data_IF_579420263748
#
_entry.id   IF_579420263748
#
_cell.length_a   1.000
_cell.length_b   1.000
_cell.length_c   1.000
_cell.angle_alpha   90.00
_cell.angle_beta   90.00
_cell.angle_gamma   90.00
#
_symmetry.space_group_name_H-M   'P 1'
#
loop_
_entity.id
_entity.type
_entity.pdbx_description
1 polymer ?
#
# COMPACT_ATOMS: atom_id res chain seq x y z
N UNK A 1 -7.16 -5.15 34.18
CA UNK A 1 -6.05 -5.04 33.19
C UNK A 1 -6.44 -3.47 32.42
N UNK A 2 -5.27 -3.57 31.96
CA UNK A 2 -5.29 -1.67 31.01
C UNK A 2 -5.97 -2.08 29.49
N UNK A 3 -6.79 -1.42 29.26
CA UNK A 3 -7.27 -1.54 27.67
C UNK A 3 -6.10 -1.27 26.64
N UNK A 4 -5.47 -1.47 25.47
CA UNK A 4 -4.60 -1.05 24.77
C UNK A 4 -5.77 -0.43 23.96
N UNK A 5 -5.66 1.07 23.78
CA UNK A 5 -6.23 2.46 22.86
C UNK A 5 -5.29 1.83 21.23
N UNK A 6 -6.03 0.53 20.74
CA UNK A 6 -5.32 1.05 19.23
C UNK A 6 -5.63 -0.84 18.53
N UNK A 7 -5.43 -0.93 17.17
CA UNK A 7 -5.26 -2.17 17.43
C UNK A 7 -4.88 -3.75 17.71
N UNK A 8 -4.85 -4.82 17.54
CA UNK A 8 -4.36 -6.41 17.96
C UNK A 8 -3.16 -5.81 17.30
N UNK A 9 -2.24 -7.17 18.20
CA UNK A 9 -0.84 -7.04 17.92
C UNK A 9 -0.70 -8.21 16.59
N UNK A 10 -2.05 -9.10 16.64
CA UNK A 10 -2.05 -9.57 15.35
C UNK A 10 -2.22 -8.69 14.02
N UNK A 11 -3.66 -8.26 14.02
CA UNK A 11 -3.36 -7.21 13.03
C UNK A 11 -2.28 -6.23 12.81
N UNK A 12 -1.79 -5.85 13.71
CA UNK A 12 -0.27 -5.19 13.69
C UNK A 12 0.61 -5.77 12.74
N UNK A 13 1.01 -7.38 12.93
CA UNK A 13 1.58 -8.04 12.69
C UNK A 13 1.08 -8.44 11.14
N UNK A 14 0.27 -8.80 10.96
CA UNK A 14 -0.38 -8.87 9.55
C UNK A 14 -0.75 -7.76 8.21
N UNK A 15 -0.49 -6.60 8.91
CA UNK A 15 -0.18 -5.27 8.35
C UNK A 15 1.23 -5.18 8.24
N UNK A 16 2.25 -5.38 8.83
CA UNK A 16 3.53 -5.21 9.00
C UNK A 16 4.07 -5.80 8.30
N UNK A 17 3.68 -7.30 7.80
CA UNK A 17 4.55 -8.09 6.92
C UNK A 17 3.50 -7.79 5.40
N UNK A 18 4.45 -7.11 4.38
CA UNK A 18 4.07 -6.63 3.33
C UNK A 18 3.26 -8.10 2.44
N UNK A 19 4.41 -9.08 2.39
CA UNK A 19 3.65 -10.09 1.62
C UNK A 19 2.14 -10.95 2.06
N UNK A 20 2.38 -10.60 3.57
CA UNK A 20 1.29 -10.72 4.14
C UNK A 20 -0.03 -10.10 3.81
N UNK A 21 0.08 -8.83 3.95
CA UNK A 21 -0.98 -7.58 3.78
C UNK A 21 -1.52 -7.82 2.26
N UNK A 22 -0.23 -8.02 1.47
CA UNK A 22 -1.05 -7.93 -0.04
C UNK A 22 -2.10 -9.06 -0.35
N UNK A 23 -1.34 -10.73 0.50
CA UNK A 23 -1.96 -11.49 0.14
C UNK A 23 -3.61 -11.53 0.42
N UNK A 24 -3.78 -11.02 1.93
CA UNK A 24 -5.02 -10.80 2.77
C UNK A 24 -5.60 -9.60 2.30
N UNK A 25 -5.37 -8.68 1.42
CA UNK A 25 -5.74 -7.75 0.31
C UNK A 25 -6.50 -8.60 -0.68
N UNK A 26 -6.21 -9.53 -1.35
CA UNK A 26 -6.21 -10.10 -2.42
C UNK A 26 -7.23 -11.24 -2.32
N UNK A 27 -6.99 -11.79 -0.99
CA UNK A 27 -8.60 -12.39 -0.44
C UNK A 27 -9.45 -11.93 -0.22
N UNK A 28 -9.49 -10.77 -0.18
CA UNK A 28 -10.73 -10.13 0.18
C UNK A 28 -11.19 -9.09 -0.90
N UNK A 29 -11.06 -8.85 -2.13
CA UNK A 29 -11.35 -8.46 -3.11
C UNK A 29 -10.95 -6.84 -2.99
N UNK A 30 -9.56 -6.30 -2.24
CA UNK A 30 -9.46 -5.22 -2.01
C UNK A 30 -8.11 -5.37 -3.04
N UNK A 31 -8.32 -4.44 -4.53
CA UNK A 31 -7.07 -4.47 -5.65
C UNK A 31 -5.82 -3.73 -5.09
N UNK A 32 -4.87 -4.81 -5.35
CA UNK A 32 -3.82 -4.22 -4.98
C UNK A 32 -2.84 -3.89 -6.49
N UNK A 33 -1.27 -3.70 -6.46
CA UNK A 33 -0.77 -3.40 -7.65
C UNK A 33 -0.57 -4.81 -8.60
N UNK A 34 -0.37 -4.84 -9.63
CA UNK A 34 -0.23 -6.37 -10.39
C UNK A 34 1.46 -6.62 -9.88
N UNK A 35 1.61 -7.88 -9.65
CA UNK A 35 2.91 -8.16 -8.90
C UNK A 35 3.16 -9.57 -9.00
N UNK A 36 4.05 -9.88 -8.66
CA UNK A 36 4.42 -11.44 -8.61
C UNK A 36 4.95 -12.40 -7.34
N UNK A 37 4.62 -13.40 -7.07
CA UNK A 37 5.59 -13.97 -5.73
C UNK A 37 6.90 -13.87 -5.56
N UNK A 38 7.91 -14.42 -5.42
CA UNK A 38 9.05 -14.17 -5.46
C UNK A 38 10.04 -15.01 -6.35
N UNK A 39 10.27 -14.00 -7.29
CA UNK A 39 11.41 -14.61 -8.54
C UNK A 39 12.53 -14.44 -7.92
N UNK A 40 13.16 -15.98 -8.80
CA UNK A 40 13.85 -16.43 -8.96
C UNK A 40 15.32 -15.99 -10.35
N UNK A 41 14.46 -15.90 -11.57
CA UNK A 41 14.93 -15.75 -12.33
C UNK A 41 14.67 -14.54 -13.41
N UNK A 42 16.02 -14.46 -14.08
CA UNK A 42 15.49 -12.82 -15.14
C UNK A 42 14.48 -12.97 -16.06
N UNK A 43 14.23 -14.37 -16.45
CA UNK A 43 12.80 -14.71 -17.07
C UNK A 43 12.00 -14.37 -16.42
N UNK A 44 11.73 -14.94 -15.05
CA UNK A 44 10.29 -14.89 -14.70
C UNK A 44 9.64 -13.39 -14.87
N UNK A 45 11.02 -12.62 -14.39
CA UNK A 45 10.63 -11.12 -14.23
C UNK A 45 9.98 -10.33 -15.71
N UNK A 46 11.21 -10.85 -16.43
CA UNK A 46 10.60 -10.34 -18.07
C UNK A 46 9.03 -10.97 -18.48
N UNK A 47 9.03 -12.19 -18.07
CA UNK A 47 7.29 -12.60 -18.43
C UNK A 47 6.51 -11.83 -17.49
N UNK A 48 6.84 -11.63 -16.36
CA UNK A 48 5.49 -10.86 -16.13
C UNK A 48 5.73 -9.42 -16.28
N UNK A 49 6.54 -8.91 -16.68
CA UNK A 49 6.92 -6.91 -17.63
C UNK A 49 6.39 -6.88 -18.83
N UNK A 50 6.32 -8.63 -19.76
CA UNK A 50 5.70 -8.83 -20.94
C UNK A 50 3.76 -8.58 -20.66
N UNK A 51 3.39 -9.11 -19.39
CA UNK A 51 2.29 -9.21 -19.18
C UNK A 51 1.86 -8.16 -19.04
N UNK A 52 2.79 -7.04 -17.95
CA UNK A 52 1.67 -5.71 -17.13
C UNK A 52 2.53 -4.56 -18.16
N UNK A 53 2.98 -4.78 -19.10
CA UNK A 53 4.06 -3.37 -19.54
C UNK A 53 5.39 -2.77 -18.54
N UNK A 54 6.22 -2.14 -19.01
CA UNK A 54 7.11 -1.90 -18.31
C UNK A 54 6.20 0.09 -18.20
N UNK A 55 7.12 0.76 -17.35
CA UNK A 55 7.74 0.06 -16.60
C UNK A 55 7.33 -0.94 -14.90
N UNK A 56 8.09 -1.90 -14.27
CA UNK A 56 7.95 -2.56 -13.24
C UNK A 56 8.82 -1.64 -12.09
N UNK A 57 8.56 -2.71 -10.93
CA UNK A 57 9.46 -2.43 -9.77
C UNK A 57 10.35 -3.70 -9.04
N UNK A 58 11.11 -4.18 -8.79
CA UNK A 58 11.66 -4.74 -8.02
C UNK A 58 11.80 -4.60 -6.49
N UNK A 59 11.36 -5.47 -5.84
CA UNK A 59 11.37 -5.24 -4.40
C UNK A 59 11.73 -6.00 -3.54
N UNK A 60 12.55 -6.17 -2.49
CA UNK A 60 12.95 -7.16 -1.32
C UNK A 60 12.18 -7.53 -0.96
N UNK A 61 11.51 -8.53 -0.22
CA UNK A 61 10.42 -9.24 0.50
C UNK A 61 10.47 -8.70 1.86
N UNK A 62 12.17 -8.58 2.42
CA UNK A 62 12.44 -8.15 4.08
C UNK A 62 12.62 -6.53 3.60
N UNK A 63 11.75 -5.45 3.05
CA UNK A 63 12.47 -4.61 3.02
C UNK A 63 11.25 -3.19 3.48
N UNK A 64 12.46 -2.24 3.82
CA UNK A 64 11.63 -0.68 4.44
C UNK A 64 12.39 0.86 4.06
N UNK A 65 11.80 1.54 4.13
CA UNK A 65 12.50 2.65 3.86
C UNK A 65 12.94 3.09 2.40
N UNK A 66 12.42 2.62 1.49
CA UNK A 66 13.12 2.63 -0.33
C UNK A 66 14.50 1.81 -0.21
N UNK A 67 14.68 0.97 1.04
CA UNK A 67 15.78 0.35 0.14
C UNK A 67 15.36 -0.98 -0.41
N UNK A 68 16.51 -1.87 -0.85
CA UNK A 68 16.17 -3.13 -1.93
C UNK A 68 14.63 -2.79 -2.97
N UNK A 69 14.81 -1.76 -3.66
CA UNK A 69 13.87 -1.35 -4.89
C UNK A 69 14.87 -0.88 -5.85
N UNK A 70 14.21 -1.52 -6.96
CA UNK A 70 15.22 -0.70 -8.37
C UNK A 70 13.56 -1.02 -9.36
N UNK A 71 13.56 0.13 -9.99
CA UNK A 71 12.72 0.17 -11.47
C UNK A 71 13.71 -0.09 -12.54
N UNK A 72 12.69 -0.92 -13.36
CA UNK A 72 13.36 -1.44 -14.53
C UNK A 72 12.16 -1.07 -15.74
N UNK A 73 13.07 0.10 -16.83
CA UNK A 73 12.37 0.64 -18.10
C UNK A 73 12.05 -0.19 -19.56
N UNK A 74 13.24 -1.41 -19.35
CA UNK A 74 13.45 -2.55 -20.54
C UNK A 74 14.10 -3.76 -19.80
N UNK A 75 13.82 -4.23 -20.73
CA UNK A 75 14.43 -6.01 -20.55
C UNK A 75 15.88 -6.17 -19.84
N UNK A 76 16.76 -5.35 -21.03
CA UNK A 76 18.14 -4.93 -20.46
C UNK A 76 18.31 -4.58 -19.22
N UNK A 77 17.48 -3.89 -18.38
CA UNK A 77 18.22 -3.68 -17.21
C UNK A 77 17.47 -4.37 -16.03
N UNK A 78 16.99 -5.08 -16.30
CA UNK A 78 16.29 -6.26 -15.21
C UNK A 78 17.65 -7.02 -14.58
N UNK A 79 18.14 -7.72 -15.50
CA UNK A 79 19.18 -8.39 -15.17
C UNK A 79 20.30 -7.85 -14.09
N UNK A 80 21.32 -6.74 -14.13
CA UNK A 80 21.38 -5.82 -13.31
C UNK A 80 20.59 -5.33 -11.99
N UNK A 81 19.60 -4.95 -12.16
CA UNK A 81 18.51 -4.37 -11.09
C UNK A 81 17.96 -5.44 -10.26
N UNK A 82 18.35 -6.67 -10.86
CA UNK A 82 17.77 -8.03 -9.98
C UNK A 82 18.74 -8.13 -9.33
N UNK A 83 20.50 -8.32 -9.97
CA UNK A 83 21.39 -8.37 -8.91
C UNK A 83 21.45 -7.75 -8.15
N UNK A 84 21.60 -6.28 -8.15
CA UNK A 84 21.55 -5.49 -7.23
C UNK A 84 20.71 -5.38 -6.13
N UNK A 85 19.34 -5.37 -6.08
CA UNK A 85 18.57 -5.39 -5.14
C UNK A 85 18.34 -6.71 -4.46
N UNK A 86 18.93 -7.98 -5.44
CA UNK A 86 19.26 -9.12 -3.90
C UNK A 86 20.49 -8.91 -3.56
N UNK A 87 21.48 -8.20 -3.68
CA UNK A 87 22.56 -8.21 -3.08
C UNK A 87 22.38 -6.93 -1.80
N UNK A 88 21.59 -5.67 -2.09
CA UNK A 88 21.15 -4.71 -1.38
C UNK A 88 20.09 -5.54 -0.37
N UNK A 89 19.22 -6.37 -0.21
CA UNK A 89 18.63 -6.82 0.05
C UNK A 89 18.84 -8.28 1.08
N UNK A 90 20.02 -8.90 0.65
CA UNK A 90 21.21 -9.66 1.58
C UNK A 90 21.59 -9.01 2.31
N UNK A 91 22.52 -7.82 2.00
CA UNK A 91 22.89 -7.16 3.22
C UNK A 91 22.44 -6.47 4.18
N UNK A 92 20.95 -5.89 3.97
CA UNK A 92 20.57 -5.20 5.22
C UNK A 92 19.85 -5.97 5.97
N UNK A 93 19.28 -7.06 5.21
CA UNK A 93 18.23 -7.58 5.75
C UNK A 93 18.37 -9.07 5.68
N UNK A 94 19.21 -9.56 5.49
CA UNK A 94 19.80 -11.10 5.34
C UNK A 94 18.78 -12.08 4.76
N UNK A 95 18.36 -11.31 3.89
CA UNK A 95 17.38 -12.22 2.95
C UNK A 95 17.49 -11.69 1.43
N UNK A 96 17.72 -12.57 0.74
CA UNK A 96 18.16 -11.79 -0.66
C UNK A 96 16.83 -11.67 -1.55
N UNK A 97 15.70 -12.92 -1.01
CA UNK A 97 14.40 -12.63 -1.76
C UNK A 97 13.99 -11.51 -2.61
N UNK A 98 13.17 -11.24 -3.76
CA UNK A 98 12.73 -9.96 -4.49
C UNK A 98 11.49 -10.72 -5.24
N UNK A 99 10.65 -9.88 -5.21
CA UNK A 99 9.73 -10.08 -5.80
C UNK A 99 9.33 -8.51 -6.38
N UNK A 100 8.92 -8.88 -7.74
CA UNK A 100 8.43 -7.53 -9.09
C UNK A 100 6.60 -6.78 -8.76
N UNK A 101 6.90 -5.90 -9.47
CA UNK A 101 4.96 -5.54 -9.33
C UNK A 101 5.14 -4.40 -10.34
N UNK A 102 3.90 -3.85 -10.97
CA UNK A 102 3.97 -2.46 -11.80
C UNK A 102 3.96 -1.53 -10.92
N UNK A 103 5.18 -0.81 -11.63
CA UNK A 103 5.64 0.55 -11.11
C UNK A 103 4.45 1.71 -11.97
N UNK A 104 3.95 1.78 -10.84
CA UNK A 104 3.03 3.32 -10.99
C UNK A 104 3.40 4.88 -10.94
N UNK A 105 3.76 5.22 -12.02
CA UNK A 105 4.66 6.67 -12.28
C UNK A 105 3.59 7.97 -11.81
N UNK A 106 3.90 8.56 -11.18
CA UNK A 106 3.71 9.55 -9.89
C UNK A 106 2.28 9.59 -9.79
N UNK A 107 2.04 8.26 -9.44
CA UNK A 107 0.52 7.77 -9.04
C UNK A 107 -0.14 9.51 -7.75
N UNK A 108 -1.33 9.28 -7.67
CA UNK A 108 -1.73 10.27 -6.28
C UNK A 108 -1.63 8.89 -5.51
N UNK A 109 -1.09 9.82 -4.03
CA UNK A 109 -1.62 9.11 -2.91
C UNK A 109 -2.96 9.37 -2.24
N UNK A 110 -4.08 8.42 -2.34
CA UNK A 110 -4.70 8.56 -1.71
C UNK A 110 -5.56 7.76 -0.52
N UNK A 111 -5.63 8.14 0.72
CA UNK A 111 -5.67 8.03 1.96
C UNK A 111 -7.13 7.72 2.31
N UNK A 112 -7.77 6.59 3.12
CA UNK A 112 -8.87 6.40 3.60
C UNK A 112 -9.06 6.46 4.90
N UNK A 113 -9.32 7.28 5.99
CA UNK A 113 -9.46 6.78 7.26
C UNK A 113 -10.46 5.78 7.79
N UNK A 114 -10.32 5.16 8.50
CA UNK A 114 -11.13 4.07 9.00
C UNK A 114 -11.28 3.85 11.05
N UNK A 115 -12.26 3.58 11.26
CA UNK A 115 -12.70 3.70 12.53
C UNK A 115 -13.40 2.21 12.87
N UNK A 116 -12.44 1.21 13.37
CA UNK A 116 -13.22 -0.08 14.06
C UNK A 116 -13.85 -0.21 15.86
N UNK A 117 -14.62 -0.68 15.99
CA UNK A 117 -14.82 -1.06 17.20
C UNK A 117 -14.23 -2.63 18.15
N UNK A 118 -14.59 -2.99 18.76
CA UNK A 118 -14.11 -4.40 19.71
C UNK A 118 -15.70 -5.14 19.00
N UNK A 119 -16.64 -4.94 18.70
CA UNK A 119 -17.70 -6.16 18.01
C UNK A 119 -18.03 -6.08 16.65
N UNK A 120 -16.66 -5.88 15.66
CA UNK A 120 -16.33 -6.19 14.40
C UNK A 120 -17.09 -5.16 13.54
N UNK A 121 -17.32 -4.13 13.83
CA UNK A 121 -18.29 -2.99 13.05
C UNK A 121 -17.28 -2.13 12.60
N UNK A 122 -17.04 -1.33 11.28
CA UNK A 122 -15.68 -0.94 10.84
C UNK A 122 -16.68 -0.05 10.06
N UNK A 123 -16.15 1.52 10.09
CA UNK A 123 -16.62 2.29 9.14
C UNK A 123 -15.81 3.14 8.46
N UNK A 124 -15.35 3.56 7.34
CA UNK A 124 -14.63 4.77 7.25
C UNK A 124 -15.30 6.50 7.03
N UNK A 125 -14.56 7.53 7.35
CA UNK A 125 -14.92 8.71 7.23
C UNK A 125 -14.42 9.32 6.36
N UNK A 126 -14.30 8.62 5.18
CA UNK A 126 -13.61 9.44 4.01
C UNK A 126 -12.16 9.00 3.75
N UNK A 127 -12.13 10.14 2.53
CA UNK A 127 -10.31 10.27 2.23
C UNK A 127 -9.73 10.91 2.45
N UNK A 128 -8.31 11.41 2.29
CA UNK A 128 -7.58 12.83 2.11
C UNK A 128 -6.89 12.04 0.59
N UNK A 129 -6.74 13.39 0.17
CA UNK A 129 -5.29 13.48 -0.87
C UNK A 129 -3.85 14.00 -0.03
N UNK A 130 -2.52 13.12 -0.60
CA UNK A 130 -1.49 13.51 0.08
C UNK A 130 -0.50 13.36 -0.39
N UNK A 131 -0.50 13.59 -1.78
CA UNK A 131 -0.02 13.64 -3.39
C UNK A 131 1.28 14.81 -2.63
N UNK A 132 1.48 15.88 -2.17
CA UNK A 132 1.99 16.58 -2.00
C UNK A 132 3.06 16.19 -1.14
N UNK A 133 4.45 15.39 -1.64
CA UNK A 133 5.16 15.25 -0.74
C UNK A 133 6.78 15.68 -1.02
N UNK A 134 7.59 15.27 -0.08
CA UNK A 134 9.06 15.59 -0.08
C UNK A 134 10.03 14.53 0.40
N UNK A 135 10.35 13.52 -0.95
CA UNK A 135 11.12 12.72 -0.15
C UNK A 135 10.14 11.37 0.60
N UNK A 136 8.86 11.14 0.17
CA UNK A 136 7.90 10.59 0.72
C UNK A 136 7.22 10.84 2.18
N UNK A 137 7.71 11.79 2.55
CA UNK A 137 6.90 12.54 3.62
C UNK A 137 5.75 13.67 3.01
N UNK A 138 4.82 13.38 3.61
CA UNK A 138 3.34 14.06 3.52
C UNK A 138 3.86 15.99 3.54
N UNK A 139 3.29 16.64 3.32
CA UNK A 139 3.66 18.02 3.40
C UNK A 139 2.22 18.82 3.42
N UNK A 140 1.27 18.33 2.80
CA UNK A 140 -0.04 19.24 2.55
C UNK A 140 -0.96 18.26 1.94
N UNK A 141 -2.04 18.01 3.31
CA UNK A 141 -3.09 16.88 2.89
C UNK A 141 -4.15 17.94 2.57
N UNK A 142 -5.34 17.23 1.53
CA UNK A 142 -6.23 18.04 1.33
C UNK A 142 -7.91 17.16 1.66
N UNK A 143 -9.30 17.20 2.47
CA UNK A 143 -9.97 16.06 2.11
C UNK A 143 -11.41 17.53 1.61
N UNK A 144 -11.99 16.51 0.61
CA UNK A 144 -11.90 15.74 0.09
C UNK A 144 -10.95 15.51 -1.08
N UNK A 145 -10.66 14.52 -1.48
CA UNK A 145 -9.63 14.58 -2.74
C UNK A 145 -10.40 15.01 -4.12
N UNK A 146 -9.62 15.99 -4.87
CA UNK A 146 -9.92 16.29 -5.91
C UNK A 146 -9.89 15.53 -6.91
N UNK A 147 -9.01 14.50 -7.02
CA UNK A 147 -8.75 13.54 -8.17
C UNK A 147 -9.82 12.20 -8.18
N UNK A 148 -10.91 12.40 -7.39
CA UNK A 148 -11.37 11.45 -7.65
C UNK A 148 -13.18 11.82 -7.73
N UNK A 149 -13.77 11.22 -7.96
CA UNK A 149 -15.19 11.17 -8.30
C UNK A 149 -16.43 10.24 -7.01
N UNK A 150 -17.10 10.72 -7.44
CA UNK A 150 -17.45 10.20 -6.18
C UNK A 150 -18.03 8.38 -6.23
N UNK A 151 -18.23 7.82 -7.34
CA UNK A 151 -18.01 6.53 -7.31
C UNK A 151 -16.90 5.69 -6.98
N UNK A 152 -15.70 6.30 -7.19
CA UNK A 152 -14.59 5.83 -6.35
C UNK A 152 -14.12 5.83 -5.64
N UNK A 153 -15.14 7.11 -5.14
CA UNK A 153 -15.07 7.57 -3.34
C UNK A 153 -15.46 6.37 -2.71
N UNK A 154 -16.42 5.58 -2.89
CA UNK A 154 -17.30 4.86 -2.62
C UNK A 154 -16.72 3.57 -2.77
N UNK A 155 -16.01 3.34 -3.50
CA UNK A 155 -15.24 2.14 -4.05
C UNK A 155 -13.95 1.94 -3.24
N UNK A 156 -13.42 2.70 -2.72
CA UNK A 156 -12.17 2.97 -1.89
C UNK A 156 -12.42 2.67 -0.23
N UNK A 157 -13.37 3.53 -0.34
CA UNK A 157 -14.15 2.97 1.30
C UNK A 157 -14.42 1.91 1.17
N UNK A 158 -15.03 1.47 0.94
CA UNK A 158 -15.76 0.09 0.94
C UNK A 158 -14.67 -0.77 0.44
N UNK A 159 -13.28 -0.20 -0.13
CA UNK A 159 -12.51 -1.46 0.14
C UNK A 159 -11.34 -1.31 1.35
N UNK A 160 -11.49 -0.13 1.95
CA UNK A 160 -10.82 0.43 3.04
C UNK A 160 -11.84 -0.53 3.93
N UNK A 161 -12.85 -1.03 4.17
CA UNK A 161 -13.63 -0.80 5.45
C UNK A 161 -13.38 -2.99 4.76
N UNK A 162 -13.62 -3.18 4.34
CA UNK A 162 -13.16 -5.03 3.59
C UNK A 162 -11.67 -5.25 4.15
N UNK A 163 -10.99 -4.47 3.94
CA UNK A 163 -9.72 -4.34 4.46
C UNK A 163 -9.02 -4.22 5.72
N UNK A 164 -10.00 -3.55 6.36
CA UNK A 164 -9.85 -3.47 8.17
C UNK A 164 -10.63 -5.14 8.50
N UNK A 165 -12.14 -5.18 7.90
CA UNK A 165 -12.58 -6.61 9.08
C UNK A 165 -11.76 -7.48 8.43
N UNK A 166 -11.25 -7.34 7.50
CA UNK A 166 -10.13 -9.04 7.01
C UNK A 166 -9.74 -9.59 8.18
N UNK A 167 -9.09 -8.48 9.14
CA UNK A 167 -8.35 -8.46 10.28
C UNK A 167 -8.53 -8.16 11.50
N UNK A 168 -9.85 -8.05 11.72
CA UNK A 168 -10.10 -7.38 12.84
C UNK A 168 -9.92 -6.43 13.63
N UNK A 169 -9.75 -5.50 12.55
CA UNK A 169 -9.06 -3.82 13.22
C UNK A 169 -10.22 -3.24 14.29
N UNK A 170 -9.10 -3.34 15.14
CA UNK A 170 -10.10 -2.11 16.27
C UNK A 170 -9.23 -0.69 16.11
N UNK A 171 -9.84 0.22 17.03
CA UNK A 171 -9.30 1.55 16.86
C UNK A 171 -9.56 2.46 15.44
N UNK A 172 -8.77 3.76 15.53
CA UNK A 172 -8.45 4.06 13.99
C UNK A 172 -7.08 4.15 13.32
N UNK A 173 -7.41 3.69 12.36
CA UNK A 173 -6.52 3.53 11.13
C UNK A 173 -6.94 3.99 9.73
N UNK A 174 -5.71 3.43 9.03
CA UNK A 174 -5.91 4.27 7.53
C UNK A 174 -5.52 3.48 6.71
N UNK A 175 -6.36 3.45 5.81
CA UNK A 175 -5.42 2.40 4.37
C UNK A 175 -5.20 3.63 3.34
N UNK A 176 -4.22 2.91 3.06
CA UNK A 176 -3.28 3.81 1.76
C UNK A 176 -3.40 3.28 0.46
N UNK A 177 -3.94 3.82 -0.96
CA UNK A 177 -4.05 3.62 -1.79
C UNK A 177 -3.43 4.36 -2.96
N UNK A 178 -2.59 4.02 -3.25
CA UNK A 178 -2.13 4.36 -5.33
C UNK A 178 -3.12 5.01 -6.29
N UNK A 179 -3.67 5.51 -6.86
CA UNK A 179 -4.28 6.28 -7.70
C UNK A 179 -3.53 6.44 -8.81
N UNK A 180 -3.65 5.60 -9.96
CA UNK A 180 -2.91 5.36 -11.32
C UNK A 180 -3.94 6.78 -12.33
N UNK A 181 -2.83 7.35 -13.59
CA UNK A 181 -3.61 8.50 -14.54
C UNK A 181 -4.86 7.64 -15.33
N UNK A 182 -4.93 6.67 -15.14
CA UNK A 182 -6.23 6.26 -15.70
C UNK A 182 -7.22 5.55 -14.94
N UNK A 183 -7.16 5.85 -13.67
CA UNK A 183 -8.53 6.22 -12.94
C UNK A 183 -8.36 4.99 -12.25
N UNK A 184 -7.58 3.93 -12.18
CA UNK A 184 -7.28 2.49 -11.36
C UNK A 184 -6.67 2.94 -10.21
N UNK A 185 -7.00 2.48 -9.08
CA UNK A 185 -6.45 2.47 -7.85
C UNK A 185 -5.66 0.89 -6.99
N UNK A 186 -4.94 0.54 -6.42
CA UNK A 186 -4.35 -0.14 -5.85
C UNK A 186 -4.15 0.06 -4.01
N UNK A 187 -4.67 -1.05 -3.21
CA UNK A 187 -3.89 -0.80 -1.95
C UNK A 187 -2.48 -0.83 -1.79
N UNK A 188 -1.60 -0.07 -1.43
CA UNK A 188 -0.54 0.29 -0.89
C UNK A 188 0.27 -0.12 0.39
N UNK A 189 -0.69 0.34 1.41
CA UNK A 189 -0.63 -0.07 3.18
C UNK A 189 -1.28 0.17 3.99
N UNK A 190 -1.56 -0.55 4.99
CA UNK A 190 -2.08 0.02 5.97
C UNK A 190 -1.34 0.56 7.63
N UNK A 191 -1.79 2.09 7.64
CA UNK A 191 -0.74 2.65 9.09
C UNK A 191 -2.10 1.93 10.08
N UNK A 192 -1.61 1.11 10.89
CA UNK A 192 -2.35 0.64 12.34
C UNK A 192 -2.31 1.35 12.99
N UNK A 193 -2.51 2.48 13.48
CA UNK A 193 -2.10 4.14 13.82
C UNK A 193 -2.89 5.01 13.96
N UNK A 194 -3.39 5.65 14.77
CA UNK A 194 -3.72 7.12 14.33
C UNK A 194 -3.02 8.24 13.80
N UNK A 195 -2.83 8.55 12.53
CA UNK A 195 -2.14 9.90 11.95
C UNK A 195 -2.63 11.40 12.22
N UNK A 196 -1.41 11.98 12.12
CA UNK A 196 -1.42 13.38 12.41
C UNK A 196 -2.12 14.20 11.63
N UNK A 197 -2.40 13.64 10.47
CA UNK A 197 -3.62 13.86 9.39
C UNK A 197 -4.80 13.91 9.23
N UNK A 198 -5.10 13.21 10.20
CA UNK A 198 -6.58 12.54 10.73
C UNK A 198 -7.15 13.69 10.93
N UNK A 199 -7.33 14.78 11.67
CA UNK A 199 -8.09 16.16 11.68
C UNK A 199 -8.30 16.75 10.29
N UNK A 200 -7.74 17.11 9.38
CA UNK A 200 -8.24 17.10 7.96
C UNK A 200 -9.33 16.62 7.78
N UNK A 201 -9.83 14.97 7.95
CA UNK A 201 -11.09 14.24 7.55
C UNK A 201 -12.37 14.49 8.53
N UNK A 202 -11.41 14.65 10.00
CA UNK A 202 -12.17 15.36 10.69
C UNK A 202 -13.22 16.72 10.53
N UNK A 203 -12.40 17.33 9.84
CA UNK A 203 -12.80 18.86 9.69
C UNK A 203 -14.00 18.42 9.03
N UNK A 204 -13.74 17.90 7.86
CA UNK A 204 -14.50 17.85 6.64
C UNK A 204 -16.35 17.17 7.60
N UNK A 205 -16.06 16.28 8.52
CA UNK A 205 -17.38 15.28 8.94
C UNK A 205 -18.24 16.16 9.94
N UNK A 206 -17.66 17.39 10.23
CA UNK A 206 -18.54 18.57 11.22
C UNK A 206 -18.80 19.88 10.36
N UNK A 207 -18.50 19.48 9.21
CA UNK A 207 -19.08 20.71 7.90
C UNK A 207 -20.01 20.05 7.67
#
# INVERSE_FOLDING_TARGET
GIKFIGPTAEAMRKMGDKATARKTMIENDVPVTPGTGIVKTVEEVQDFANEVGYPIILKATAGGGGKGMRICRSDEEVELNMELCQSEAKNFFGNPDVYAEKYLENPRHIEVQILGDSFGNVVHLGERDCSIQRRHQKLLEEAPSPAINEETRKQMGAAAVRAAKAINYEGAGTCEFLLDHDGKWYFMEMNTRIQVEHCVTHLKSFL
#
